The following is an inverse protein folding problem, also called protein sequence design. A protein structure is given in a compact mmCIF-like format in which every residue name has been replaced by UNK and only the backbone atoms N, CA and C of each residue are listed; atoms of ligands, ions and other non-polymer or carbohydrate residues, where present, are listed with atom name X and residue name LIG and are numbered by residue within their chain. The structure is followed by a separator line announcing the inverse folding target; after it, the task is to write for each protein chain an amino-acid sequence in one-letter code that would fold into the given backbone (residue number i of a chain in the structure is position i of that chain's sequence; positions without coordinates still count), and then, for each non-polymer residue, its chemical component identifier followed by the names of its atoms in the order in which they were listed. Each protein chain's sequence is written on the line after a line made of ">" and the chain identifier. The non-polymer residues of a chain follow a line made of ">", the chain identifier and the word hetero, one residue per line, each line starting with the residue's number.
data_IF_207922679869
#
_entry.id   IF_207922679869
#
_cell.length_a   1.000
_cell.length_b   1.000
_cell.length_c   1.000
_cell.angle_alpha   90.00
_cell.angle_beta   90.00
_cell.angle_gamma   90.00
#
_symmetry.space_group_name_H-M   'P 1'
#
loop_
_entity.id
_entity.type
_entity.pdbx_description
1 polymer ?
#
# COMPACT_ATOMS: atom_id res chain seq x y z
N UNK A 1 -13.95 7.48 -24.17
CA UNK A 1 -12.86 8.14 -24.46
C UNK A 1 -11.44 7.04 -24.09
N UNK A 2 -10.78 7.14 -25.37
CA UNK A 2 -10.10 5.87 -25.52
C UNK A 2 -8.57 5.88 -24.57
N UNK A 3 -8.24 5.23 -24.26
CA UNK A 3 -6.95 4.20 -24.16
C UNK A 3 -5.93 5.13 -24.96
N UNK A 4 -5.20 5.72 -23.88
CA UNK A 4 -3.68 6.89 -24.27
C UNK A 4 -2.91 7.12 -23.66
N UNK A 5 -3.17 7.27 -22.35
CA UNK A 5 -2.16 7.59 -20.92
C UNK A 5 -2.02 6.27 -19.83
N UNK A 6 -2.33 5.00 -20.64
CA UNK A 6 -2.56 3.72 -19.51
C UNK A 6 -2.44 3.72 -18.05
N UNK A 7 -3.43 4.72 -17.21
CA UNK A 7 -3.42 4.19 -15.87
C UNK A 7 -4.95 4.69 -15.88
N UNK A 8 -5.65 3.79 -15.66
CA UNK A 8 -6.87 3.78 -15.55
C UNK A 8 -7.44 4.53 -14.10
N UNK A 9 -8.38 4.76 -13.88
CA UNK A 9 -8.80 5.47 -12.13
C UNK A 9 -8.60 4.31 -11.23
N UNK A 10 -9.27 2.72 -11.76
CA UNK A 10 -8.86 1.56 -10.83
C UNK A 10 -7.11 1.56 -10.44
N UNK A 11 -6.50 1.42 -11.79
CA UNK A 11 -5.25 1.17 -11.68
C UNK A 11 -4.49 2.46 -10.49
N UNK A 12 -4.64 3.29 -10.87
CA UNK A 12 -4.44 4.60 -10.09
C UNK A 12 -4.70 4.26 -8.48
N UNK A 13 -5.76 4.18 -8.09
CA UNK A 13 -6.36 3.79 -7.10
C UNK A 13 -5.44 2.38 -6.06
N UNK A 14 -5.19 1.47 -6.87
CA UNK A 14 -4.01 0.15 -6.84
C UNK A 14 -2.84 0.87 -6.27
N UNK A 15 -2.76 1.81 -7.18
CA UNK A 15 -0.84 2.14 -7.37
C UNK A 15 -1.11 2.83 -6.08
N UNK A 16 -2.15 4.14 -5.15
CA UNK A 16 -2.00 4.63 -4.42
C UNK A 16 -1.88 4.28 -3.10
N UNK A 17 -3.15 3.09 -3.10
CA UNK A 17 -2.98 2.20 -2.12
C UNK A 17 -1.54 1.46 -1.81
N UNK A 18 -0.95 0.92 -2.79
CA UNK A 18 0.14 0.42 -2.59
C UNK A 18 1.44 1.42 -2.27
N UNK A 19 0.94 3.01 -2.55
CA UNK A 19 2.11 3.38 -2.29
C UNK A 19 1.86 3.66 -0.90
N UNK A 20 0.47 3.38 -0.20
CA UNK A 20 0.79 3.59 1.04
C UNK A 20 1.79 2.57 2.31
N UNK A 21 1.69 1.42 1.68
CA UNK A 21 2.24 0.21 2.32
C UNK A 21 3.43 -0.04 1.94
N UNK A 22 3.98 0.51 0.79
CA UNK A 22 5.54 0.60 0.24
C UNK A 22 6.02 1.46 -1.11
N UNK A 23 7.13 1.61 -1.09
CA UNK A 23 7.93 2.54 -1.96
C UNK A 23 7.21 2.15 -3.13
N UNK A 24 6.98 3.33 -4.25
CA UNK A 24 6.71 3.03 -5.48
C UNK A 24 7.59 3.13 -6.26
N UNK A 25 7.84 2.45 -7.36
CA UNK A 25 8.79 2.74 -8.42
C UNK A 25 9.26 3.87 -9.03
N UNK A 26 9.74 4.86 -8.98
CA UNK A 26 10.05 5.69 -10.20
C UNK A 26 9.39 6.18 -11.33
N UNK A 27 8.67 5.42 -11.82
CA UNK A 27 7.94 4.95 -13.06
C UNK A 27 6.66 4.89 -12.84
N UNK A 28 6.21 4.07 -11.55
CA UNK A 28 4.71 4.27 -11.45
C UNK A 28 4.31 5.45 -10.80
N UNK A 29 4.95 6.14 -10.35
CA UNK A 29 5.44 7.58 -9.52
C UNK A 29 5.14 8.89 -10.34
N UNK A 30 5.93 8.62 -11.39
CA UNK A 30 5.41 9.64 -12.11
C UNK A 30 3.96 9.59 -13.11
N UNK A 31 4.19 7.84 -13.35
CA UNK A 31 2.42 7.43 -14.19
C UNK A 31 1.45 7.99 -13.85
N UNK A 32 1.31 7.68 -11.90
CA UNK A 32 0.46 8.44 -10.98
C UNK A 32 -0.20 10.02 -11.05
N UNK A 33 1.59 10.40 -11.30
CA UNK A 33 1.36 12.06 -10.84
C UNK A 33 0.75 12.45 -12.42
N UNK A 34 0.68 12.00 -13.20
CA UNK A 34 0.38 12.79 -14.71
C UNK A 34 -1.20 12.42 -14.67
N UNK A 35 -1.78 11.00 -14.11
CA UNK A 35 -3.03 11.03 -13.88
C UNK A 35 -3.64 11.73 -12.93
N UNK A 36 -3.01 12.19 -11.49
CA UNK A 36 -3.33 13.01 -10.76
C UNK A 36 -4.01 14.23 -11.05
N UNK A 37 -2.99 14.51 -12.14
CA UNK A 37 -3.10 16.52 -12.69
C UNK A 37 -4.08 16.29 -13.46
N UNK A 38 -4.94 15.53 -14.53
CA UNK A 38 -6.05 15.65 -14.99
C UNK A 38 -7.13 14.80 -14.60
N UNK A 39 -6.90 13.84 -13.83
CA UNK A 39 -8.20 13.75 -12.64
C UNK A 39 -8.09 13.77 -11.57
N UNK A 40 -9.37 15.12 -11.34
CA UNK A 40 -9.72 15.38 -9.94
C UNK A 40 -10.45 14.22 -8.99
N UNK A 41 -10.99 13.39 -9.75
CA UNK A 41 -11.52 12.23 -8.73
C UNK A 41 -10.68 11.03 -7.84
N UNK A 42 -9.62 10.69 -8.66
CA UNK A 42 -8.31 10.28 -8.16
C UNK A 42 -7.30 11.39 -7.00
N UNK A 43 -7.19 12.50 -7.60
CA UNK A 43 -6.91 13.30 -6.56
C UNK A 43 -7.61 13.28 -5.27
N UNK A 44 -8.75 13.75 -5.34
CA UNK A 44 -9.87 13.81 -3.71
C UNK A 44 -9.29 12.23 -3.43
N UNK A 45 -8.98 11.20 -3.67
CA UNK A 45 -9.05 10.47 -3.17
C UNK A 45 -7.52 9.91 -2.49
N UNK A 46 -6.76 10.24 -3.10
CA UNK A 46 -5.37 10.75 -2.79
C UNK A 46 -5.31 11.82 -1.50
N UNK A 47 -6.02 12.35 -1.53
CA UNK A 47 -5.96 13.47 -0.23
C UNK A 47 -6.41 12.58 0.88
N UNK A 48 -7.60 11.87 0.79
CA UNK A 48 -8.55 11.26 1.79
C UNK A 48 -7.67 10.10 2.25
N UNK A 49 -6.74 9.66 1.70
CA UNK A 49 -6.14 8.18 1.86
C UNK A 49 -4.81 8.86 3.04
N UNK A 50 -4.25 9.93 2.49
CA UNK A 50 -3.11 10.33 2.99
C UNK A 50 -3.61 10.96 4.20
N UNK A 51 -4.88 11.92 4.42
CA UNK A 51 -5.00 11.90 5.64
C UNK A 51 -5.38 11.49 6.32
N UNK A 52 -6.10 9.84 5.96
CA UNK A 52 -6.56 8.45 6.97
C UNK A 52 -4.62 8.35 7.58
N UNK A 53 -4.05 8.45 6.26
CA UNK A 53 -2.55 8.03 6.87
C UNK A 53 -1.60 8.66 8.17
N UNK A 54 -1.96 10.18 7.75
CA UNK A 54 -1.79 11.27 9.04
C UNK A 54 -2.55 11.20 10.00
N UNK A 55 -3.44 10.72 10.31
CA UNK A 55 -4.34 10.75 11.68
C UNK A 55 -4.21 9.06 12.35
N UNK A 56 -3.78 8.53 11.43
CA UNK A 56 -3.03 7.10 12.11
C UNK A 56 -1.62 7.15 12.62
N UNK A 57 -0.57 7.84 11.87
CA UNK A 57 0.41 8.21 12.82
C UNK A 57 0.18 9.13 13.79
N UNK A 58 -0.69 10.12 13.60
CA UNK A 58 -0.53 10.45 15.20
C UNK A 58 -1.41 10.14 16.24
N UNK A 59 -2.25 9.50 15.83
CA UNK A 59 -2.76 8.54 17.15
C UNK A 59 -1.99 7.00 17.18
N UNK A 60 -0.53 6.48 16.46
CA UNK A 60 0.33 5.46 16.67
C UNK A 60 0.65 6.13 17.74
N UNK A 61 1.25 6.76 18.22
CA UNK A 61 2.12 7.88 19.24
C UNK A 61 1.56 7.41 20.43
N UNK A 62 -0.09 7.54 20.66
CA UNK A 62 -0.82 7.16 21.94
C UNK A 62 -1.13 5.79 21.97
N UNK A 63 -1.30 5.10 21.05
CA UNK A 63 -1.30 3.48 20.89
C UNK A 63 0.24 2.56 21.55
N UNK A 64 1.33 3.35 21.65
CA UNK A 64 2.28 3.31 21.95
C UNK A 64 2.30 2.11 23.18
N UNK A 65 1.57 2.71 24.45
CA UNK A 65 1.01 2.44 25.52
C UNK A 65 0.70 1.15 25.42
N UNK A 66 0.29 0.54 24.25
CA UNK A 66 -0.55 -1.31 24.07
C UNK A 66 0.92 -1.91 23.67
N UNK A 67 1.69 -2.13 24.35
CA UNK A 67 2.47 -2.93 24.09
C UNK A 67 2.36 -4.70 24.27
N UNK A 68 2.40 -5.50 23.47
CA UNK A 68 1.76 -6.77 23.33
C UNK A 68 3.01 -7.73 24.16
N UNK A 69 2.31 -8.40 25.44
CA UNK A 69 3.04 -8.78 26.66
C UNK A 69 3.97 -9.80 25.84
N UNK A 70 5.16 -9.95 26.78
CA UNK A 70 6.26 -10.77 26.23
C UNK A 70 5.89 -12.65 25.86
N UNK A 71 4.97 -13.14 26.65
CA UNK A 71 4.26 -14.33 26.44
C UNK A 71 3.69 -13.87 24.97
N UNK A 72 2.69 -13.12 24.68
CA UNK A 72 2.54 -13.53 23.31
C UNK A 72 3.24 -13.20 22.33
N UNK A 73 4.31 -12.35 22.68
CA UNK A 73 5.35 -11.69 21.67
C UNK A 73 5.99 -12.93 21.28
N UNK A 74 6.42 -14.31 22.38
CA UNK A 74 6.95 -15.10 22.03
C UNK A 74 5.84 -16.40 21.23
N UNK A 75 4.98 -16.37 21.82
CA UNK A 75 4.03 -17.13 20.83
C UNK A 75 4.23 -17.22 19.71
N UNK A 76 3.99 -16.06 19.59
CA UNK A 76 3.72 -15.05 17.76
C UNK A 76 5.04 -15.86 17.13
N UNK A 77 6.37 -15.25 17.89
CA UNK A 77 7.79 -15.44 17.41
C UNK A 77 7.86 -16.87 16.93
N UNK A 78 7.20 -18.17 18.15
CA UNK A 78 7.48 -19.28 17.70
C UNK A 78 6.52 -20.05 16.53
N UNK A 79 5.15 -19.18 16.51
CA UNK A 79 4.79 -19.36 15.19
C UNK A 79 5.59 -18.88 13.78
N UNK A 80 6.13 -18.38 13.69
CA UNK A 80 6.57 -17.57 12.54
C UNK A 80 7.80 -18.79 12.39
N UNK A 81 8.56 -18.81 13.36
CA UNK A 81 9.99 -19.84 12.78
C UNK A 81 9.14 -21.18 12.36
N UNK A 82 7.70 -21.92 12.94
CA UNK A 82 7.34 -22.89 12.47
C UNK A 82 7.06 -23.00 11.25
N UNK A 83 6.73 -21.90 10.59
CA UNK A 83 5.70 -21.41 9.52
C UNK A 83 7.20 -21.23 8.21
N UNK A 84 8.32 -20.59 8.57
CA UNK A 84 9.63 -20.63 7.95
C UNK A 84 10.05 -21.87 7.49
N UNK A 85 9.72 -23.19 6.77
CA UNK A 85 10.36 -23.52 5.81
C UNK A 85 9.54 -23.59 4.27
N UNK A 86 8.73 -22.19 4.07
CA UNK A 86 8.20 -21.92 2.58
C UNK A 86 7.53 -21.25 2.41
N UNK A 87 7.13 -19.79 3.26
CA UNK A 87 6.65 -18.46 2.66
C UNK A 87 7.27 -17.92 1.96
N UNK A 88 7.31 -18.15 0.57
CA UNK A 88 7.61 -17.38 -0.56
C UNK A 88 6.18 -16.49 -0.66
N UNK A 89 6.40 -14.90 -0.39
CA UNK A 89 5.04 -14.29 -0.88
C UNK A 89 5.53 -14.37 -2.37
N UNK A 90 4.35 -15.36 -2.91
CA UNK A 90 4.60 -15.43 -4.19
C UNK A 90 3.51 -14.02 -4.74
N UNK A 91 4.79 -12.74 -4.95
CA UNK A 91 4.07 -12.59 -6.36
C UNK A 91 4.71 -12.55 -7.37
N UNK A 92 3.63 -13.48 -8.19
CA UNK A 92 3.40 -13.77 -9.23
C UNK A 92 2.99 -12.79 -10.00
N UNK A 93 4.80 -12.08 -10.51
CA UNK A 93 4.08 -11.63 -11.72
C UNK A 93 2.70 -11.96 -12.77
N UNK A 94 1.36 -10.77 -12.46
CA UNK A 94 0.64 -10.52 -13.65
C UNK A 94 1.62 -10.38 -14.93
N UNK A 95 2.31 -11.05 -15.52
CA UNK A 95 2.75 -10.50 -16.53
C UNK A 95 1.43 -10.58 -17.99
N UNK A 96 1.12 -10.12 -18.73
CA UNK A 96 0.41 -10.33 -19.99
C UNK A 96 -1.50 -10.38 -20.22
N UNK A 97 -2.11 -9.18 -20.23
CA UNK A 97 -3.34 -9.28 -21.01
C UNK A 97 -3.43 -7.75 -21.67
N UNK A 98 -2.71 -7.71 -22.90
CA UNK A 98 -3.18 -6.45 -23.83
C UNK A 98 -2.71 -5.14 -23.79
#
# INVERSE_FOLDING_TARGET
>A
MKKRLMLTCQDASKLLSKGQEQTLPFRERWALKIHLFFCVSCRNYARQIGWIDQVFHLIADRWNTYHLSHEAKERIRDMLKKVEPGLGCDHSEEENHL
#
